data_IF_844661675514
#
_entry.id   IF_844661675514
#
_cell.length_a   1.000
_cell.length_b   1.000
_cell.length_c   1.000
_cell.angle_alpha   90.00
_cell.angle_beta   90.00
_cell.angle_gamma   90.00
#
_symmetry.space_group_name_H-M   'P 1'
#
loop_
_entity.id
_entity.type
_entity.pdbx_description
1 polymer ?
#
# COMPACT_ATOMS: atom_id res chain seq x y z
N UNK A 1 31.01 21.93 55.80
CA UNK A 1 30.56 22.40 54.39
C UNK A 1 29.95 21.65 53.58
N UNK A 2 28.40 21.66 52.85
CA UNK A 2 27.85 21.20 51.86
C UNK A 2 28.39 19.76 51.25
N UNK A 3 27.96 18.41 51.76
CA UNK A 3 27.84 17.59 50.65
C UNK A 3 26.34 17.95 49.62
N UNK A 4 26.69 17.81 48.60
CA UNK A 4 25.29 17.44 47.52
C UNK A 4 25.78 16.00 46.62
N UNK A 5 24.86 15.93 46.90
CA UNK A 5 24.24 14.45 46.41
C UNK A 5 23.42 14.59 45.58
N UNK A 6 23.81 14.45 43.79
CA UNK A 6 23.21 15.08 42.88
C UNK A 6 22.47 13.09 42.36
N UNK A 7 21.13 13.42 42.68
CA UNK A 7 20.42 12.03 42.49
C UNK A 7 19.79 12.21 40.43
N UNK A 8 20.59 12.02 39.56
CA UNK A 8 20.42 11.80 38.05
C UNK A 8 19.00 11.14 37.75
N UNK A 9 17.55 11.90 38.01
CA UNK A 9 16.86 11.09 37.66
C UNK A 9 16.65 10.58 36.32
N UNK A 10 16.32 9.34 36.11
CA UNK A 10 16.37 8.45 34.71
C UNK A 10 15.03 8.89 34.04
N UNK A 11 14.90 10.02 33.47
CA UNK A 11 13.47 10.13 32.53
C UNK A 11 13.52 8.89 31.72
N UNK A 12 12.60 7.98 32.62
CA UNK A 12 12.12 6.95 31.32
C UNK A 12 11.47 7.31 30.19
N UNK A 13 12.22 7.33 29.34
CA UNK A 13 11.31 7.93 28.06
C UNK A 13 10.26 6.69 27.72
N UNK A 14 9.25 6.35 28.09
CA UNK A 14 8.03 5.90 27.25
C UNK A 14 7.91 6.30 26.00
N UNK A 15 8.69 4.98 25.38
CA UNK A 15 8.28 5.49 23.84
C UNK A 15 6.72 4.59 23.42
N UNK A 16 5.73 6.21 22.91
CA UNK A 16 4.85 5.55 22.65
C UNK A 16 5.12 5.13 21.30
N UNK A 17 4.64 4.19 20.65
CA UNK A 17 4.34 3.34 19.61
C UNK A 17 3.77 4.24 18.75
N UNK A 18 3.82 5.09 18.22
CA UNK A 18 2.34 5.60 17.36
C UNK A 18 2.41 4.93 16.11
N UNK A 19 1.63 3.76 16.47
CA UNK A 19 1.45 3.59 15.09
C UNK A 19 0.46 4.47 14.63
N UNK A 20 1.11 4.92 13.22
CA UNK A 20 0.54 5.87 12.55
C UNK A 20 -0.58 4.46 11.34
N UNK A 21 -1.28 4.29 11.76
CA UNK A 21 -2.97 4.27 10.74
C UNK A 21 -2.79 5.38 10.39
N UNK A 22 -2.50 5.47 9.04
CA UNK A 22 -2.68 6.90 8.20
C UNK A 22 -4.27 6.43 8.02
N UNK A 23 -5.08 7.90 8.62
CA UNK A 23 -6.37 7.54 8.37
C UNK A 23 -6.57 7.88 6.95
N UNK A 24 -6.94 6.76 5.84
CA UNK A 24 -7.49 6.88 4.42
C UNK A 24 -8.34 7.57 4.18
N UNK A 25 -9.07 8.37 3.59
CA UNK A 25 -9.95 9.10 3.05
C UNK A 25 -10.97 8.00 2.44
N UNK A 26 -12.01 8.24 2.75
CA UNK A 26 -13.22 6.92 2.01
C UNK A 26 -13.69 7.41 0.89
N UNK A 27 -13.40 9.04 0.40
CA UNK A 27 -13.84 10.07 -0.35
C UNK A 27 -13.34 9.04 -1.48
N UNK A 28 -14.04 9.34 -3.08
CA UNK A 28 -13.80 9.09 -4.00
C UNK A 28 -12.93 10.29 -5.09
N UNK A 29 -12.47 11.00 -4.70
CA UNK A 29 -11.34 12.13 -4.91
C UNK A 29 -10.09 11.23 -4.41
N UNK A 30 -9.86 10.36 -4.06
CA UNK A 30 -8.44 9.90 -4.04
C UNK A 30 -9.04 8.10 -4.41
N UNK A 31 -7.86 7.91 -4.94
CA UNK A 31 -8.10 6.31 -5.36
C UNK A 31 -7.89 5.70 -4.58
N UNK A 32 -9.17 4.59 -4.31
CA UNK A 32 -9.16 3.56 -3.83
C UNK A 32 -8.53 1.76 -4.30
N UNK A 33 -7.88 1.75 -3.65
CA UNK A 33 -7.91 0.16 -3.64
C UNK A 33 -9.19 -0.85 -3.08
N UNK A 34 -9.84 -1.30 -4.19
CA UNK A 34 -10.74 -2.25 -3.70
C UNK A 34 -10.19 -3.74 -3.24
N UNK A 35 -9.73 -4.44 -4.30
CA UNK A 35 -8.81 -6.20 -4.46
C UNK A 35 -7.93 -6.12 -4.56
N UNK A 36 -6.86 -6.78 -4.27
CA UNK A 36 -5.45 -7.18 -4.85
C UNK A 36 -5.58 -8.92 -5.18
N UNK A 37 -5.11 -9.36 -6.39
CA UNK A 37 -4.47 -10.69 -5.87
C UNK A 37 -2.92 -10.77 -6.95
N UNK A 38 -2.07 -11.26 -5.84
CA UNK A 38 -1.00 -11.53 -5.88
C UNK A 38 -0.93 -12.78 -6.26
N UNK A 39 0.39 -13.12 -7.35
CA UNK A 39 0.15 -14.63 -7.47
C UNK A 39 1.94 -14.37 -7.73
N UNK A 40 2.43 -15.45 -7.22
CA UNK A 40 3.91 -15.77 -7.79
C UNK A 40 4.07 -16.50 -8.68
N UNK A 41 5.09 -16.25 -9.78
CA UNK A 41 5.64 -16.73 -10.82
C UNK A 41 6.72 -17.84 -10.58
N UNK A 42 7.03 -19.02 -11.22
CA UNK A 42 7.96 -19.94 -11.02
C UNK A 42 9.32 -19.52 -11.10
N UNK A 43 9.36 -18.18 -11.59
CA UNK A 43 10.84 -17.35 -11.21
C UNK A 43 10.85 -17.12 -9.65
N UNK A 44 9.82 -16.78 -8.74
CA UNK A 44 10.35 -16.31 -7.99
C UNK A 44 9.21 -14.72 -8.16
N UNK A 45 9.05 -13.98 -8.94
CA UNK A 45 8.63 -12.69 -9.13
C UNK A 45 7.38 -12.97 -9.39
N UNK A 46 6.43 -11.36 -8.40
CA UNK A 46 4.77 -11.60 -8.23
C UNK A 46 4.49 -11.07 -9.93
N UNK A 47 3.36 -10.76 -9.97
CA UNK A 47 2.16 -10.49 -10.39
C UNK A 47 0.85 -9.53 -9.50
N UNK A 48 0.53 -8.86 -9.98
CA UNK A 48 -0.91 -8.34 -8.71
C UNK A 48 -1.74 -7.60 -10.30
N UNK A 49 -2.41 -8.46 -9.43
CA UNK A 49 -4.14 -7.35 -10.10
C UNK A 49 -4.24 -6.92 -8.97
N UNK A 50 -4.82 -5.17 -9.71
CA UNK A 50 -4.82 -4.14 -8.79
C UNK A 50 -6.37 -3.90 -9.05
N UNK A 51 -7.35 -3.79 -8.41
CA UNK A 51 -8.54 -3.63 -8.59
C UNK A 51 -8.50 -2.00 -7.79
N UNK A 52 -9.09 -0.62 -8.82
CA UNK A 52 -8.94 0.50 -8.47
C UNK A 52 -10.63 1.07 -8.60
N UNK A 53 -11.01 1.79 -7.60
CA UNK A 53 -12.04 2.31 -7.68
C UNK A 53 -11.64 4.32 -7.28
N UNK A 54 -12.43 4.99 -8.01
CA UNK A 54 -12.09 6.49 -8.34
C UNK A 54 -12.89 7.64 -8.66
N UNK A 55 -13.44 8.42 -8.63
CA UNK A 55 -14.53 9.14 -9.23
C UNK A 55 -13.69 10.11 -9.96
N UNK A 56 -13.53 9.74 -11.36
CA UNK A 56 -12.25 9.67 -12.52
C UNK A 56 -13.55 10.77 -13.04
N UNK A 57 -12.95 12.37 -13.05
CA UNK A 57 -14.02 13.23 -13.69
C UNK A 57 -13.19 13.87 -15.31
N UNK A 58 -12.22 12.73 -15.80
CA UNK A 58 -11.36 13.14 -17.08
C UNK A 58 -10.23 13.95 -16.92
N UNK A 59 -9.16 13.94 -17.94
CA UNK A 59 -7.93 13.86 -17.95
C UNK A 59 -7.28 14.90 -16.60
N UNK A 60 -8.11 15.98 -16.15
CA UNK A 60 -7.90 16.85 -14.94
C UNK A 60 -7.97 16.03 -13.29
N UNK A 61 -8.75 14.98 -13.34
CA UNK A 61 -8.73 14.32 -12.54
C UNK A 61 -9.34 12.85 -12.35
N UNK A 62 -8.09 12.17 -11.87
CA UNK A 62 -8.30 10.11 -12.39
C UNK A 62 -7.91 9.68 -11.43
N UNK A 63 -7.66 8.35 -11.67
CA UNK A 63 -6.51 7.75 -10.59
C UNK A 63 -5.32 7.25 -11.54
N UNK A 64 -4.52 7.60 -11.27
CA UNK A 64 -3.09 7.74 -12.37
C UNK A 64 -2.29 6.50 -12.19
N UNK A 65 -2.44 5.93 -11.28
CA UNK A 65 -1.23 4.52 -10.61
C UNK A 65 -2.04 4.03 -9.80
N UNK A 66 -0.79 3.15 -9.64
CA UNK A 66 -1.02 2.16 -8.18
C UNK A 66 0.59 1.49 -8.02
N UNK A 67 0.89 1.32 -6.85
CA UNK A 67 2.27 1.04 -6.35
C UNK A 67 1.98 -0.25 -5.51
N UNK A 68 2.95 -1.02 -5.29
CA UNK A 68 2.89 -1.91 -4.11
C UNK A 68 4.69 -1.32 -3.05
N UNK A 69 4.31 -1.73 -2.29
CA UNK A 69 5.67 -1.18 -1.14
C UNK A 69 5.45 -2.04 -0.08
N UNK A 70 6.83 -1.91 0.43
CA UNK A 70 6.79 -2.64 1.45
C UNK A 70 6.62 -1.80 2.49
N UNK A 71 6.75 -2.37 4.18
CA UNK A 71 6.45 -1.90 5.20
C UNK A 71 6.98 -0.65 5.61
N UNK A 72 8.00 -0.66 4.90
CA UNK A 72 9.00 0.75 5.22
C UNK A 72 8.26 1.98 4.10
N UNK A 73 7.57 1.43 2.74
CA UNK A 73 7.46 2.47 2.31
C UNK A 73 8.18 2.06 1.39
N UNK A 74 9.21 1.60 0.70
CA UNK A 74 9.70 1.58 -0.45
C UNK A 74 9.11 0.58 -1.72
N UNK A 75 9.49 1.18 -2.71
CA UNK A 75 8.47 0.86 -3.84
C UNK A 75 9.08 -0.18 -4.17
N UNK A 76 8.22 -1.75 -4.21
CA UNK A 76 8.69 -2.77 -5.01
C UNK A 76 8.39 -3.10 -6.70
N UNK A 77 7.03 -1.84 -6.82
CA UNK A 77 6.91 -1.92 -8.02
C UNK A 77 5.42 -0.91 -7.91
N UNK A 78 5.28 -0.70 -9.53
CA UNK A 78 4.66 0.11 -10.02
C UNK A 78 3.89 -0.40 -11.00
N UNK A 79 2.48 0.51 -11.35
CA UNK A 79 2.08 0.74 -12.79
C UNK A 79 1.11 1.98 -12.91
N UNK A 80 1.64 2.12 -13.78
CA UNK A 80 1.12 3.86 -14.21
C UNK A 80 -0.39 3.23 -15.12
N UNK A 81 -1.23 4.48 -14.72
CA UNK A 81 -2.73 4.56 -15.51
C UNK A 81 -2.71 5.75 -16.73
N UNK A 82 -3.04 5.22 -17.68
CA UNK A 82 -2.45 6.36 -18.85
C UNK A 82 -3.65 6.77 -19.28
N UNK A 83 -5.32 6.93 -18.80
CA UNK A 83 -6.21 7.76 -18.87
C UNK A 83 -7.28 7.12 -18.04
N UNK A 84 -8.47 8.08 -18.09
CA UNK A 84 -9.38 8.03 -17.32
C UNK A 84 -10.08 6.85 -17.38
N UNK A 85 -11.11 6.35 -16.20
CA UNK A 85 -11.77 5.36 -16.77
C UNK A 85 -13.10 5.47 -15.94
N UNK A 86 -14.13 6.45 -16.85
CA UNK A 86 -15.09 7.42 -16.28
C UNK A 86 -16.10 6.19 -16.18
N UNK A 87 -16.08 5.16 -17.04
CA UNK A 87 -17.12 4.14 -17.56
C UNK A 87 -16.73 2.88 -17.14
N UNK A 88 -15.63 2.63 -16.72
CA UNK A 88 -15.19 1.63 -16.21
C UNK A 88 -14.83 1.17 -14.48
N UNK A 89 -15.38 1.19 -13.39
CA UNK A 89 -15.65 1.42 -12.28
C UNK A 89 -15.99 0.29 -11.27
N UNK A 90 -15.89 -0.48 -10.79
CA UNK A 90 -14.02 -0.62 -10.55
C UNK A 90 -13.20 -1.07 -11.58
N UNK A 91 -12.30 -0.61 -11.95
CA UNK A 91 -11.38 -1.51 -13.17
C UNK A 91 -10.05 -2.15 -12.24
N UNK A 92 -9.88 -2.97 -13.40
CA UNK A 92 -8.42 -4.02 -12.69
C UNK A 92 -7.32 -3.44 -14.01
N UNK A 93 -6.14 -3.80 -13.44
CA UNK A 93 -4.93 -3.92 -13.89
C UNK A 93 -3.77 -4.27 -13.10
N UNK A 94 -3.17 -5.13 -14.73
CA UNK A 94 -2.18 -5.91 -13.90
C UNK A 94 -0.83 -5.52 -13.73
N UNK A 95 0.53 -5.82 -12.89
CA UNK A 95 1.74 -5.51 -13.45
C UNK A 95 2.57 -7.10 -12.63
N UNK A 96 3.44 -7.38 -13.75
CA UNK A 96 3.99 -8.29 -13.40
C UNK A 96 5.73 -8.14 -13.11
N UNK A 97 6.60 -9.35 -13.27
CA UNK A 97 7.90 -9.52 -12.64
C UNK A 97 8.39 -8.22 -11.65
N UNK A 98 7.23 -8.29 -10.81
CA UNK A 98 7.62 -7.50 -9.16
C UNK A 98 8.80 -8.22 -8.47
N UNK A 99 9.99 -7.51 -8.19
CA UNK A 99 10.66 -8.68 -7.23
C UNK A 99 10.53 -8.37 -5.83
N UNK A 100 9.80 -9.42 -5.15
CA UNK A 100 9.94 -8.87 -3.51
C UNK A 100 11.40 -9.92 -3.02
N UNK A 101 11.71 -9.43 -2.17
CA UNK A 101 12.51 -10.07 -1.35
C UNK A 101 11.73 -11.21 -0.62
N UNK A 102 12.39 -12.64 -0.65
CA UNK A 102 11.43 -13.47 0.67
C UNK A 102 11.53 -13.07 2.50
N UNK A 103 12.13 -12.38 2.49
CA UNK A 103 11.90 -12.08 3.85
C UNK A 103 10.67 -10.65 4.18
N UNK A 104 10.09 -10.13 2.81
CA UNK A 104 9.20 -9.60 2.95
C UNK A 104 7.91 -10.45 3.26
N UNK A 105 7.70 -10.71 3.91
CA UNK A 105 5.81 -11.65 4.74
C UNK A 105 4.72 -10.49 4.24
N UNK A 106 4.83 -9.33 4.43
CA UNK A 106 3.39 -8.11 3.95
C UNK A 106 3.68 -7.29 3.12
N UNK A 107 3.41 -6.70 2.13
CA UNK A 107 2.98 -5.49 1.22
C UNK A 107 1.89 -4.29 1.39
N UNK A 108 2.11 -3.48 1.35
CA UNK A 108 0.71 -2.46 0.73
C UNK A 108 0.92 -1.82 -0.64
N UNK A 109 -0.05 -2.44 -0.65
CA UNK A 109 -0.92 -1.87 -2.41
C UNK A 109 -1.49 -0.90 -2.33
N UNK A 110 -1.49 0.66 -2.84
CA UNK A 110 -1.99 1.77 -2.92
C UNK A 110 -1.77 2.25 -3.72
N UNK A 111 -3.55 3.09 -4.38
CA UNK A 111 -3.87 3.71 -5.60
C UNK A 111 -3.71 5.02 -5.55
N UNK A 112 -3.07 6.21 -6.48
CA UNK A 112 -2.75 7.06 -6.71
C UNK A 112 -3.65 7.72 -7.47
N UNK A 113 -3.97 9.14 -7.33
CA UNK A 113 -5.08 10.50 -7.81
C UNK A 113 -3.77 11.48 -8.30
N UNK A 114 -4.26 12.01 -9.76
CA UNK A 114 -3.38 13.12 -10.19
C UNK A 114 -3.36 14.53 -9.50
N UNK A 115 -4.68 14.42 -8.93
CA UNK A 115 -4.53 15.67 -8.28
C UNK A 115 -4.08 15.53 -6.91
N UNK A 116 -4.83 14.42 -5.85
CA UNK A 116 -4.73 14.77 -4.60
C UNK A 116 -3.79 13.56 -4.34
N UNK A 117 -3.12 12.80 -4.98
CA UNK A 117 -1.93 11.77 -4.41
C UNK A 117 -2.66 10.63 -3.95
N UNK A 118 -1.99 10.17 -2.75
CA UNK A 118 -2.17 8.99 -1.99
C UNK A 118 -3.05 9.80 -0.88
N UNK A 119 -3.66 8.78 -0.22
CA UNK A 119 -4.88 9.08 0.80
C UNK A 119 -5.84 8.41 0.58
N UNK A 120 -6.50 7.53 -0.55
CA UNK A 120 -7.29 6.40 -0.36
C UNK A 120 -6.96 5.02 -0.14
N UNK A 121 -8.13 4.21 0.44
CA UNK A 121 -7.73 2.99 1.20
C UNK A 121 -6.76 2.42 0.37
N UNK A 122 -5.50 1.65 1.08
CA UNK A 122 -4.72 0.44 0.75
C UNK A 122 -5.15 -0.69 1.08
N UNK A 123 -4.46 -1.79 0.60
CA UNK A 123 -4.98 -3.15 0.80
C UNK A 123 -3.61 -3.68 1.25
N UNK A 124 -3.35 -4.15 2.43
CA UNK A 124 -1.91 -4.83 3.34
C UNK A 124 -2.50 -6.32 2.70
N UNK A 125 -1.50 -6.77 1.86
CA UNK A 125 -1.32 -8.31 1.31
C UNK A 125 -0.61 -9.30 2.25
N UNK A 126 -0.73 -9.74 2.93
CA UNK A 126 0.32 -10.66 3.54
C UNK A 126 0.72 -12.57 2.48
N UNK A 127 1.36 -12.13 1.74
CA UNK A 127 2.45 -12.63 1.12
C UNK A 127 2.32 -14.22 1.58
N UNK A 128 1.98 -14.93 2.94
CA UNK A 128 2.22 -15.60 3.40
C UNK A 128 1.13 -16.34 3.77
N UNK A 129 -0.11 -15.86 3.01
CA UNK A 129 -1.58 -15.95 3.61
C UNK A 129 -2.45 -16.01 2.51
N UNK A 130 -2.91 -17.42 1.97
CA UNK A 130 -3.42 -17.40 0.44
C UNK A 130 -4.84 -16.22 0.47
N UNK A 131 -5.72 -15.97 1.45
CA UNK A 131 -6.58 -15.19 1.63
C UNK A 131 -6.79 -14.06 2.50
N UNK A 132 -7.12 -12.84 2.47
CA UNK A 132 -7.20 -11.72 3.79
C UNK A 132 -8.44 -11.20 3.00
N UNK A 133 -8.24 -9.56 3.97
CA UNK A 133 -9.24 -8.64 3.68
C UNK A 133 -9.14 -8.02 2.48
N UNK A 134 -10.07 -7.91 1.46
CA UNK A 134 -9.33 -7.66 -0.21
C UNK A 134 -8.35 -8.29 -1.07
N UNK A 135 -7.78 -9.11 -0.57
CA UNK A 135 -6.72 -9.98 -1.12
C UNK A 135 -6.86 -11.43 -1.31
N UNK A 136 -6.27 -11.49 -2.22
CA UNK A 136 -6.34 -13.03 -2.69
C UNK A 136 -4.35 -13.51 -2.87
N UNK A 137 -3.61 -14.88 -2.54
CA UNK A 137 -2.31 -14.44 -2.63
C UNK A 137 -2.21 -16.01 -3.58
N UNK A 138 -1.81 -16.37 -4.53
CA UNK A 138 -1.55 -17.49 -5.15
C UNK A 138 -0.09 -18.25 -5.06
N UNK A 139 0.86 -18.54 -4.48
CA UNK A 139 2.01 -19.12 -4.84
C UNK A 139 2.12 -20.40 -5.77
N UNK A 140 3.20 -20.16 -6.56
CA UNK A 140 3.63 -21.05 -7.63
C UNK A 140 3.85 -22.65 -6.90
N UNK A 141 3.22 -23.21 -7.28
CA UNK A 141 3.17 -24.95 -6.53
C UNK A 141 4.84 -25.82 -6.46
#
# INVERSE_FOLDING_TARGET
MRGLLFLATLFAFVGLAHSETEAHSSSLDYAQVTNVTATQKANGSWCFDVSVRHNDEGWDHYANGWEVVDQKGHILGSRPLAHPHNNEQPFTRRQCNIAIPDTVAKVIVRAKCNVHGFGGKAVTVNLNSATGAHYTVQHHK
#
